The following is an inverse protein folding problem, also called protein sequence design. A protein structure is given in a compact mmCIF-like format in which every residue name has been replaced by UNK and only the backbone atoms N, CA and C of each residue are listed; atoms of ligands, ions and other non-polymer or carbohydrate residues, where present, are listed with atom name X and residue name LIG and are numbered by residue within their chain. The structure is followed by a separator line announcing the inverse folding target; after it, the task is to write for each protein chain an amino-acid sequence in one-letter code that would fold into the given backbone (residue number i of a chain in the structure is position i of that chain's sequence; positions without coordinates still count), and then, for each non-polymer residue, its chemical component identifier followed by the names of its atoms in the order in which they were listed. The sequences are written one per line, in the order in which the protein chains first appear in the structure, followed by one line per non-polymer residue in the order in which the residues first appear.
data_IF_911702667213
#
_entry.id   IF_911702667213
#
_cell.length_a   1.000
_cell.length_b   1.000
_cell.length_c   1.000
_cell.angle_alpha   90.00
_cell.angle_beta   90.00
_cell.angle_gamma   90.00
#
_symmetry.space_group_name_H-M   'P 1'
#
loop_
_entity.id
_entity.type
_entity.pdbx_description
1 polymer ?
#
# COMPACT_ATOMS: atom_id res chain seq x y z
N UNK A 1 4.46 -1.98 10.65
CA UNK A 1 3.61 -3.29 10.52
C UNK A 1 4.36 -3.96 11.49
N UNK A 2 3.80 -4.75 12.92
CA UNK A 2 4.62 -6.14 13.67
C UNK A 2 4.14 -7.21 12.58
N UNK A 3 5.12 -7.91 11.98
CA UNK A 3 4.74 -8.84 11.13
C UNK A 3 4.18 -9.53 12.20
N UNK A 4 3.01 -10.78 12.24
CA UNK A 4 2.14 -11.21 13.40
C UNK A 4 2.88 -12.42 14.26
N UNK A 5 2.95 -12.47 15.25
CA UNK A 5 3.28 -13.47 16.10
C UNK A 5 3.70 -13.02 18.02
N UNK A 6 3.35 -13.92 18.52
CA UNK A 6 4.10 -13.90 19.91
C UNK A 6 5.19 -13.50 20.33
N UNK A 7 5.25 -12.19 20.44
CA UNK A 7 6.80 -11.28 20.75
C UNK A 7 7.22 -12.26 21.82
N UNK A 8 8.71 -12.42 22.27
CA UNK A 8 9.13 -12.78 23.31
C UNK A 8 10.23 -11.86 24.03
N UNK A 9 9.73 -11.85 25.17
CA UNK A 9 10.12 -10.36 25.98
C UNK A 9 11.02 -11.21 26.71
N UNK A 10 12.42 -10.80 26.72
CA UNK A 10 13.29 -11.67 27.52
C UNK A 10 14.14 -10.58 28.20
N UNK A 11 14.68 -10.61 29.54
CA UNK A 11 15.30 -9.75 29.90
C UNK A 11 17.10 -9.29 29.82
N UNK A 12 17.56 -10.59 29.34
CA UNK A 12 19.11 -11.02 28.53
C UNK A 12 19.18 -12.41 28.10
N UNK A 13 19.54 -12.36 27.27
CA UNK A 13 20.23 -13.38 26.42
C UNK A 13 20.45 -13.62 24.88
N UNK A 14 21.61 -13.84 24.64
CA UNK A 14 22.10 -14.72 23.11
C UNK A 14 21.07 -14.85 22.13
N UNK A 15 21.16 -14.68 20.96
CA UNK A 15 20.24 -14.80 19.69
C UNK A 15 19.70 -16.61 19.38
N UNK A 16 20.88 -17.18 19.60
CA UNK A 16 20.49 -18.54 20.03
C UNK A 16 19.23 -19.09 20.97
N UNK A 17 18.85 -17.73 22.06
CA UNK A 17 17.82 -18.09 23.28
C UNK A 17 16.50 -17.90 22.93
N UNK A 18 16.64 -17.25 21.40
CA UNK A 18 15.52 -16.07 21.00
C UNK A 18 14.38 -17.28 20.34
N UNK A 19 14.78 -18.28 19.91
CA UNK A 19 13.95 -19.35 18.76
C UNK A 19 13.84 -20.53 19.06
N UNK A 20 12.46 -21.44 18.95
CA UNK A 20 12.28 -22.78 19.28
C UNK A 20 12.59 -23.66 18.09
N UNK A 21 12.76 -22.85 16.42
CA UNK A 21 12.71 -23.37 15.44
C UNK A 21 14.08 -22.51 14.67
N UNK A 22 14.44 -22.45 13.54
CA UNK A 22 14.55 -21.54 12.57
C UNK A 22 14.84 -20.25 12.28
N UNK A 23 15.42 -19.26 13.33
CA UNK A 23 15.28 -17.92 13.28
C UNK A 23 16.06 -17.02 11.86
N UNK A 24 15.69 -16.33 11.62
CA UNK A 24 16.24 -15.18 10.58
C UNK A 24 16.24 -14.19 11.38
N UNK A 25 17.33 -13.39 11.46
CA UNK A 25 17.56 -12.15 12.23
C UNK A 25 17.80 -11.32 10.46
N UNK A 26 17.01 -10.22 10.40
CA UNK A 26 16.81 -9.44 8.95
C UNK A 26 17.47 -7.93 9.49
N UNK A 27 19.02 -7.74 9.61
CA UNK A 27 19.23 -5.88 10.06
C UNK A 27 17.67 -5.28 9.02
N UNK A 28 16.97 -4.35 9.52
CA UNK A 28 16.21 -3.28 8.83
C UNK A 28 17.10 -1.83 8.37
N UNK A 29 18.43 -1.92 9.01
CA UNK A 29 19.31 -0.59 9.06
C UNK A 29 19.38 -0.02 10.27
N UNK A 30 19.69 1.20 10.60
CA UNK A 30 20.84 2.00 11.65
C UNK A 30 20.07 2.98 11.69
N UNK A 31 19.61 3.83 13.36
CA UNK A 31 19.34 5.06 13.90
C UNK A 31 20.36 6.41 13.07
N UNK A 32 21.07 6.15 12.40
CA UNK A 32 21.69 7.33 12.39
C UNK A 32 22.51 8.03 10.27
N UNK A 33 22.87 6.72 9.66
CA UNK A 33 23.10 6.95 8.42
C UNK A 33 22.47 5.85 7.18
N UNK A 34 21.38 5.00 7.90
CA UNK A 34 20.85 4.10 7.13
C UNK A 34 19.47 3.31 7.85
N UNK A 35 18.38 4.36 7.95
CA UNK A 35 17.05 4.45 8.17
C UNK A 35 16.31 3.67 7.52
N UNK A 36 15.82 2.69 8.37
CA UNK A 36 15.03 1.85 7.60
C UNK A 36 13.70 2.63 7.42
N UNK A 37 13.11 2.88 6.14
CA UNK A 37 11.29 3.79 6.16
C UNK A 37 10.65 2.79 6.11
N UNK A 38 9.54 2.54 7.44
CA UNK A 38 8.01 1.94 7.21
C UNK A 38 6.78 3.00 7.20
N UNK A 39 6.56 3.62 6.06
CA UNK A 39 5.64 4.33 6.15
C UNK A 39 4.37 4.05 5.98
N UNK A 40 3.32 4.02 6.52
CA UNK A 40 2.00 4.17 6.18
C UNK A 40 1.32 5.58 5.87
N UNK A 41 0.87 5.95 4.41
CA UNK A 41 0.37 7.04 3.67
C UNK A 41 -1.35 7.14 3.33
N UNK A 42 -1.96 7.47 4.05
CA UNK A 42 -2.94 7.67 3.77
C UNK A 42 -4.20 9.01 3.61
N UNK A 43 -5.27 9.12 3.16
CA UNK A 43 -5.96 10.50 3.25
C UNK A 43 -6.99 10.55 4.49
N UNK A 44 -6.52 11.46 5.16
CA UNK A 44 -7.29 12.28 6.30
C UNK A 44 -8.23 13.01 6.09
N UNK A 45 -8.81 13.96 6.85
CA UNK A 45 -9.78 14.85 6.78
C UNK A 45 -9.58 15.73 5.73
N UNK A 46 -10.57 16.93 5.09
CA UNK A 46 -9.88 18.01 4.34
C UNK A 46 -9.38 17.37 3.22
N UNK A 47 -9.15 16.08 2.26
CA UNK A 47 -8.62 15.71 1.75
C UNK A 47 -7.85 16.17 1.60
N UNK A 48 -6.62 15.44 2.77
CA UNK A 48 -5.17 16.03 3.21
C UNK A 48 -4.80 14.45 3.10
N UNK A 49 -3.73 14.21 2.01
CA UNK A 49 -2.68 13.24 2.30
C UNK A 49 -1.61 13.45 3.89
N UNK A 50 -1.51 12.46 4.34
CA UNK A 50 -0.66 12.53 5.32
C UNK A 50 -0.17 10.98 4.95
N UNK A 51 1.43 11.15 5.88
CA UNK A 51 2.25 10.03 6.00
C UNK A 51 2.24 9.82 7.51
N UNK A 52 2.82 8.71 8.07
CA UNK A 52 3.21 8.16 9.26
C UNK A 52 4.16 7.11 9.19
N UNK A 53 5.51 7.44 10.14
CA UNK A 53 6.03 6.56 10.45
C UNK A 53 6.37 5.87 11.38
N UNK A 54 5.70 4.18 10.89
CA UNK A 54 5.55 3.23 12.09
C UNK A 54 6.83 2.72 12.91
N UNK A 55 8.11 3.36 12.70
CA UNK A 55 8.64 2.01 13.35
C UNK A 55 9.48 3.97 14.35
N UNK A 56 8.82 5.27 14.40
CA UNK A 56 8.83 6.36 15.28
C UNK A 56 10.58 6.87 15.05
N UNK A 57 11.06 6.47 14.20
CA UNK A 57 12.54 6.81 13.95
C UNK A 57 12.94 8.16 13.99
N UNK A 58 11.90 8.97 13.94
CA UNK A 58 11.99 10.52 14.21
C UNK A 58 11.63 10.87 15.65
N UNK A 59 11.10 10.04 16.39
CA UNK A 59 10.39 10.48 17.97
C UNK A 59 9.15 11.16 17.96
N UNK A 60 8.33 10.58 16.31
CA UNK A 60 7.14 11.81 15.87
C UNK A 60 6.44 10.63 15.96
N UNK A 61 5.14 10.77 17.02
CA UNK A 61 4.08 9.47 17.01
C UNK A 61 3.14 10.51 16.58
N UNK A 62 2.76 11.02 15.23
CA UNK A 62 1.86 11.82 14.89
C UNK A 62 2.01 11.94 13.25
N UNK A 63 0.51 11.71 12.38
CA UNK A 63 0.45 11.92 11.14
C UNK A 63 1.15 13.21 10.84
N UNK A 64 1.68 13.04 9.74
CA UNK A 64 2.87 14.10 9.05
C UNK A 64 1.57 14.73 7.55
N UNK A 65 1.38 15.94 6.92
CA UNK A 65 0.56 16.52 6.48
C UNK A 65 1.92 16.57 4.93
N UNK A 66 0.98 16.02 4.24
CA UNK A 66 2.31 15.49 2.69
C UNK A 66 1.87 16.77 1.74
N UNK A 67 0.45 16.48 1.54
CA UNK A 67 -0.25 17.41 0.76
C UNK A 67 -1.93 17.41 0.57
N UNK A 68 -2.47 18.76 0.42
CA UNK A 68 -3.61 18.95 0.29
C UNK A 68 -4.40 18.83 -1.32
N UNK A 69 -5.72 18.22 -1.30
CA UNK A 69 -6.09 18.35 -2.24
C UNK A 69 -6.29 17.21 -3.09
N UNK A 70 -5.96 16.00 -2.26
CA UNK A 70 -5.79 14.41 -1.75
C UNK A 70 -7.47 14.17 -1.70
N UNK A 71 -7.94 13.40 -2.94
CA UNK A 71 -9.46 13.28 -2.27
C UNK A 71 -9.43 11.16 -2.25
N UNK A 72 -8.56 10.72 -2.74
CA UNK A 72 -8.44 9.42 -2.84
C UNK A 72 -7.28 8.86 -3.15
N UNK A 73 -7.22 8.04 -2.65
CA UNK A 73 -5.83 6.88 -2.81
C UNK A 73 -5.85 5.47 -3.09
N UNK A 74 -5.81 5.28 -3.75
CA UNK A 74 -5.81 3.15 -4.25
C UNK A 74 -4.59 2.59 -4.78
N UNK A 75 -4.68 1.68 -4.41
CA UNK A 75 -3.90 0.44 -4.72
C UNK A 75 -4.27 -0.74 -5.22
N UNK A 76 -3.84 -1.47 -6.27
CA UNK A 76 -3.77 -2.05 -6.86
C UNK A 76 -2.23 -2.94 -7.15
N UNK A 77 -2.87 -4.26 -6.95
CA UNK A 77 -1.02 -5.09 -7.23
C UNK A 77 -0.83 -5.88 -8.77
N UNK A 78 -0.12 -5.67 -9.03
CA UNK A 78 0.72 -6.60 -10.56
C UNK A 78 1.07 -7.72 -9.90
N UNK A 79 0.61 -9.11 -10.17
CA UNK A 79 0.75 -9.99 -10.12
C UNK A 79 1.49 -10.56 -11.45
N UNK A 80 2.18 -11.85 -10.85
CA UNK A 80 3.10 -12.91 -11.36
C UNK A 80 2.57 -14.15 -11.37
N UNK A 81 2.08 -14.85 -12.13
CA UNK A 81 0.87 -16.01 -11.71
C UNK A 81 2.10 -17.48 -12.44
N UNK A 82 2.90 -17.11 -13.14
CA UNK A 82 3.88 -18.04 -13.84
C UNK A 82 5.36 -17.94 -13.37
N UNK A 83 5.40 -16.87 -12.27
CA UNK A 83 6.98 -16.89 -11.98
C UNK A 83 7.86 -16.58 -12.45
N UNK A 84 7.70 -15.78 -14.08
CA UNK A 84 8.47 -15.85 -14.78
C UNK A 84 9.62 -14.00 -14.35
N UNK A 85 8.65 -13.47 -13.38
CA UNK A 85 9.42 -12.19 -12.85
C UNK A 85 8.10 -10.59 -13.99
N UNK A 86 7.22 -11.50 -14.34
CA UNK A 86 6.40 -10.20 -15.27
C UNK A 86 5.23 -10.29 -15.08
N UNK A 87 4.42 -8.96 -15.12
CA UNK A 87 2.74 -9.26 -14.18
C UNK A 87 2.06 -9.35 -15.58
N UNK A 88 0.83 -10.74 -15.17
CA UNK A 88 0.59 -11.08 -16.24
C UNK A 88 -1.14 -10.80 -15.53
N UNK A 89 -1.29 -10.40 -14.72
CA UNK A 89 -2.74 -10.12 -14.07
C UNK A 89 -2.80 -8.70 -13.07
N UNK A 90 -4.04 -8.22 -12.98
CA UNK A 90 -4.19 -6.96 -12.07
C UNK A 90 -5.24 -7.68 -10.85
N UNK A 91 -4.87 -7.17 -9.30
CA UNK A 91 -5.63 -7.47 -8.24
C UNK A 91 -5.62 -6.24 -7.56
N UNK A 92 -7.12 -6.05 -7.02
CA UNK A 92 -7.66 -5.13 -5.89
C UNK A 92 -7.39 -5.82 -4.68
N UNK A 93 -6.71 -5.68 -3.73
CA UNK A 93 -7.14 -5.45 -2.12
C UNK A 93 -8.10 -5.99 -1.32
N UNK A 94 -9.12 -6.53 -2.60
CA UNK A 94 -10.59 -6.71 -1.67
C UNK A 94 -10.72 -7.75 -0.54
N UNK A 95 -11.47 -7.16 0.45
CA UNK A 95 -11.30 -8.03 1.73
C UNK A 95 -12.58 -9.30 1.02
N UNK A 96 -12.05 -10.49 1.97
CA UNK A 96 -11.98 -11.74 1.50
C UNK A 96 -11.28 -12.19 0.43
N UNK A 97 -10.79 -11.78 0.05
CA UNK A 97 -9.36 -12.54 -1.27
C UNK A 97 -8.85 -12.96 -1.29
N UNK A 98 -7.59 -13.66 -2.21
CA UNK A 98 -6.68 -14.24 -1.61
C UNK A 98 -5.62 -13.19 -1.59
N UNK A 99 -5.58 -11.74 -2.41
CA UNK A 99 -4.63 -11.00 -2.14
C UNK A 99 -5.21 -9.50 -1.41
N UNK A 100 -6.03 -9.87 -0.13
CA UNK A 100 -6.37 -8.98 0.83
C UNK A 100 -5.36 -9.42 1.71
N UNK A 101 -5.24 -8.10 3.17
CA UNK A 101 -4.31 -8.05 3.58
C UNK A 101 -4.04 -9.54 4.60
N UNK A 102 -5.15 -9.69 5.26
CA UNK A 102 -5.52 -10.53 6.17
C UNK A 102 -4.76 -12.06 5.57
N UNK A 103 -5.09 -12.39 4.05
CA UNK A 103 -4.74 -13.55 3.66
C UNK A 103 -3.06 -13.24 3.48
N UNK A 104 -2.95 -12.13 2.55
CA UNK A 104 -1.00 -12.14 2.71
C UNK A 104 -0.34 -12.14 4.32
N UNK A 105 -0.95 -12.02 4.88
CA UNK A 105 -0.26 -11.45 5.91
C UNK A 105 -0.35 -12.45 7.22
N UNK A 106 -1.16 -14.18 6.89
CA UNK A 106 -1.35 -15.11 7.40
C UNK A 106 -0.15 -16.21 8.44
N UNK A 107 0.79 -15.90 7.46
CA UNK A 107 2.29 -16.62 7.82
C UNK A 107 1.66 -18.10 7.29
N UNK A 108 1.09 -18.66 6.10
CA UNK A 108 0.78 -19.65 5.47
C UNK A 108 1.91 -19.59 4.41
N UNK A 109 2.32 -20.84 3.75
CA UNK A 109 3.31 -20.83 2.73
C UNK A 109 2.31 -20.49 1.85
N UNK A 110 1.23 -20.58 1.45
CA UNK A 110 0.18 -19.94 -0.02
C UNK A 110 0.78 -18.62 0.68
N UNK A 111 0.70 -17.70 1.36
CA UNK A 111 0.65 -16.23 1.42
C UNK A 111 2.24 -15.82 1.13
N UNK A 112 3.05 -16.64 1.34
CA UNK A 112 4.67 -16.28 1.22
C UNK A 112 4.66 -16.35 -0.15
N UNK A 113 3.82 -17.48 -1.18
CA UNK A 113 3.94 -17.65 -2.38
C UNK A 113 3.20 -16.15 -3.18
N UNK A 114 1.77 -15.95 -2.59
CA UNK A 114 1.26 -14.90 -2.78
C UNK A 114 2.82 -13.61 -2.90
N UNK A 115 2.57 -13.06 -1.91
CA UNK A 115 3.82 -12.08 -1.58
C UNK A 115 4.96 -12.15 -2.01
N UNK A 116 5.52 -13.21 -2.78
CA UNK A 116 6.51 -13.32 -3.67
C UNK A 116 5.86 -12.84 -5.14
N UNK A 117 4.75 -13.20 -5.52
CA UNK A 117 4.21 -12.95 -6.76
C UNK A 117 3.18 -11.86 -7.16
N UNK A 118 3.50 -10.91 -6.05
CA UNK A 118 3.32 -9.28 -6.15
C UNK A 118 4.97 -8.81 -6.63
N UNK A 119 4.90 -8.40 -7.97
CA UNK A 119 6.15 -7.75 -8.72
C UNK A 119 5.34 -6.34 -8.90
N UNK A 120 4.85 -5.96 -9.11
CA UNK A 120 4.22 -4.46 -8.79
C UNK A 120 3.29 -3.85 -8.20
N UNK A 121 2.76 -2.32 -7.75
CA UNK A 121 1.74 -1.85 -7.01
C UNK A 121 2.02 -0.72 -8.29
N UNK A 122 0.38 -0.78 -8.54
CA UNK A 122 -0.11 0.27 -9.49
C UNK A 122 -1.15 1.30 -8.58
N UNK A 123 -0.37 2.69 -8.05
CA UNK A 123 -0.68 3.68 -6.88
C UNK A 123 -1.98 4.94 -7.81
N UNK A 124 -2.94 4.61 -7.67
CA UNK A 124 -4.10 5.50 -8.13
C UNK A 124 -4.73 6.68 -7.22
N UNK A 125 -4.24 7.94 -7.44
CA UNK A 125 -4.71 9.38 -6.91
C UNK A 125 -5.60 10.17 -7.58
N UNK A 126 -6.84 10.64 -6.85
CA UNK A 126 -7.58 11.58 -7.26
C UNK A 126 -7.55 13.03 -6.74
N UNK A 127 -6.85 13.95 -7.11
CA UNK A 127 -6.72 15.18 -6.84
C UNK A 127 -8.12 15.91 -6.64
N UNK A 128 -7.97 16.91 -6.31
CA UNK A 128 -8.96 18.43 -6.83
C UNK A 128 -8.19 19.33 -6.84
N UNK A 129 -8.85 20.51 -7.42
CA UNK A 129 -8.07 22.02 -7.32
C UNK A 129 -8.64 22.54 -6.11
N UNK A 130 -8.02 23.65 -5.84
CA UNK A 130 -8.49 24.52 -4.75
C UNK A 130 -9.80 25.58 -5.15
N UNK A 131 -9.47 26.07 -6.57
CA UNK A 131 -10.38 26.82 -7.27
C UNK A 131 -11.84 26.43 -7.78
N UNK A 132 -12.87 27.23 -7.04
CA UNK A 132 -14.37 26.39 -7.08
C UNK A 132 -14.85 27.29 -8.40
N UNK A 133 -15.00 26.76 -9.23
CA UNK A 133 -15.80 27.21 -10.59
C UNK A 133 -17.65 27.86 -9.92
N UNK A 134 -18.21 27.95 -10.76
CA UNK A 134 -19.17 28.89 -10.70
C UNK A 134 -20.53 27.65 -10.67
N UNK A 135 -19.91 26.49 -12.02
CA UNK A 135 -20.77 25.65 -12.45
C UNK A 135 -20.22 23.89 -12.09
N UNK A 136 -21.01 23.31 -12.35
CA UNK A 136 -20.83 21.94 -11.95
C UNK A 136 -19.07 21.72 -13.20
N UNK A 137 -18.16 21.12 -12.98
CA UNK A 137 -16.77 21.17 -13.93
C UNK A 137 -16.20 19.45 -13.75
N UNK A 138 -16.96 18.23 -12.86
CA UNK A 138 -16.14 17.64 -12.75
C UNK A 138 -17.60 16.69 -13.01
N UNK A 139 -17.66 15.09 -13.26
CA UNK A 139 -18.64 13.83 -13.23
C UNK A 139 -19.33 13.64 -11.74
N UNK A 140 -20.34 13.42 -11.61
CA UNK A 140 -20.67 12.38 -10.29
C UNK A 140 -19.63 11.27 -9.98
N UNK A 141 -18.27 10.88 -11.19
CA UNK A 141 -17.80 9.36 -10.86
C UNK A 141 -16.40 9.50 -11.45
N UNK A 142 -15.47 9.71 -11.19
CA UNK A 142 -14.25 9.28 -11.51
C UNK A 142 -13.71 7.94 -11.09
N UNK A 143 -13.32 7.42 -12.67
CA UNK A 143 -12.56 5.89 -12.63
C UNK A 143 -10.96 6.15 -12.17
N UNK A 144 -10.81 5.08 -12.03
CA UNK A 144 -9.42 4.51 -11.35
C UNK A 144 -9.02 3.21 -11.93
N UNK A 145 -7.80 2.73 -12.64
CA UNK A 145 -7.79 2.09 -13.07
C UNK A 145 -8.36 1.32 -14.00
N UNK A 146 -9.01 1.94 -15.56
CA UNK A 146 -10.03 1.82 -16.41
C UNK A 146 -9.15 1.10 -17.55
N UNK A 147 -8.42 1.06 -17.76
CA UNK A 147 -7.00 0.04 -18.35
C UNK A 147 -6.88 -1.39 -17.98
N UNK A 148 -7.04 -2.02 -16.68
CA UNK A 148 -6.78 -2.98 -15.96
C UNK A 148 -7.98 -3.88 -15.82
N UNK A 149 -7.80 -4.95 -15.76
CA UNK A 149 -8.46 -6.14 -15.87
C UNK A 149 -8.13 -7.03 -14.87
N UNK A 150 -8.79 -7.89 -14.16
CA UNK A 150 -8.59 -9.32 -13.37
C UNK A 150 -9.56 -10.01 -13.64
N UNK A 151 -8.78 -11.07 -14.05
CA UNK A 151 -9.31 -12.29 -14.36
C UNK A 151 -10.04 -12.47 -15.94
N UNK A 152 -9.88 -11.29 -16.38
CA UNK A 152 -10.57 -10.99 -17.59
C UNK A 152 -12.06 -9.57 -17.69
N UNK A 153 -12.30 -9.54 -15.98
CA UNK A 153 -12.98 -8.74 -15.87
C UNK A 153 -12.49 -7.20 -15.78
N UNK A 154 -13.58 -5.93 -16.39
CA UNK A 154 -12.89 -4.69 -15.82
C UNK A 154 -12.47 -4.49 -14.11
N UNK A 155 -11.08 -3.48 -13.82
CA UNK A 155 -10.99 -3.46 -12.28
C UNK A 155 -11.26 -2.33 -12.02
N UNK A 156 -12.02 -1.80 -12.94
CA UNK A 156 -12.02 -0.06 -12.75
C UNK A 156 -12.42 0.17 -11.38
N UNK A 157 -11.68 1.06 -10.61
CA UNK A 157 -12.48 1.37 -9.36
C UNK A 157 -12.98 3.14 -9.42
N UNK A 158 -14.22 2.83 -9.29
CA UNK A 158 -14.75 3.46 -9.16
C UNK A 158 -14.95 5.06 -7.91
N UNK A 159 -14.93 5.95 -8.03
CA UNK A 159 -14.31 7.26 -6.99
C UNK A 159 -15.79 8.22 -7.23
N UNK A 160 -16.63 8.15 -6.34
CA UNK A 160 -17.74 9.30 -6.76
C UNK A 160 -17.07 10.88 -6.17
N UNK A 161 -17.83 11.69 -6.47
CA UNK A 161 -17.33 13.34 -6.61
C UNK A 161 -19.05 13.52 -5.80
N UNK A 162 -19.04 13.91 -5.01
CA UNK A 162 -19.97 14.44 -3.76
C UNK A 162 -20.41 16.05 -4.44
N UNK A 163 -21.73 16.18 -4.18
CA UNK A 163 -22.54 17.17 -5.49
C UNK A 163 -21.36 18.85 -5.31
N UNK A 164 -21.49 18.68 -3.35
CA UNK A 164 -20.37 20.00 -3.26
C UNK A 164 -18.83 20.23 -4.09
N UNK A 165 -18.30 19.27 -4.35
CA UNK A 165 -17.11 19.25 -4.64
C UNK A 165 -16.81 18.84 -6.18
N UNK A 166 -17.70 19.08 -7.12
CA UNK A 166 -18.30 19.09 -8.70
C UNK A 166 -17.77 20.53 -9.01
N UNK A 167 -17.95 21.33 -8.79
CA UNK A 167 -17.27 23.31 -8.66
C UNK A 167 -15.95 22.82 -8.54
N UNK A 168 -15.14 21.93 -8.03
CA UNK A 168 -14.07 21.95 -8.23
C UNK A 168 -13.60 21.13 -9.39
N UNK A 169 -11.97 21.25 -10.41
CA UNK A 169 -11.51 20.22 -10.75
C UNK A 169 -11.17 19.13 -10.60
N UNK A 170 -11.12 17.90 -10.98
CA UNK A 170 -10.67 16.59 -10.37
C UNK A 170 -9.52 16.44 -11.58
N UNK A 171 -8.39 15.67 -11.19
CA UNK A 171 -7.65 14.90 -11.88
C UNK A 171 -7.27 13.51 -11.28
N UNK A 172 -7.46 12.52 -12.26
CA UNK A 172 -6.69 11.39 -11.73
C UNK A 172 -5.40 11.49 -12.44
N UNK A 173 -4.81 10.57 -11.45
CA UNK A 173 -3.25 10.12 -11.55
C UNK A 173 -2.83 8.82 -10.99
N UNK A 174 -1.97 7.98 -11.92
CA UNK A 174 -2.02 6.80 -11.64
C UNK A 174 -0.45 6.47 -12.01
N UNK A 175 0.17 6.12 -10.97
CA UNK A 175 1.68 5.38 -11.08
C UNK A 175 1.85 4.22 -10.65
N UNK A 176 2.58 3.20 -11.81
CA UNK A 176 3.55 1.97 -11.56
C UNK A 176 4.38 1.92 -10.93
N UNK A 177 4.79 0.95 -9.71
CA UNK A 177 5.60 1.05 -9.36
C UNK A 177 6.03 -0.26 -9.28
N UNK A 178 7.61 -0.79 -9.64
CA UNK A 178 7.72 -2.09 -9.71
C UNK A 178 8.48 -2.26 -8.51
N UNK A 179 8.27 -3.78 -7.74
CA UNK A 179 8.77 -4.11 -6.38
C UNK A 179 9.32 -5.04 -6.46
N UNK A 180 10.56 -4.58 -6.46
CA UNK A 180 11.91 -6.20 -6.15
C UNK A 180 11.77 -6.47 -4.67
N UNK A 181 10.61 -7.75 -4.48
CA UNK A 181 10.59 -8.66 -3.43
C UNK A 181 11.87 -8.88 -3.12
N UNK A 182 12.72 -9.11 -2.17
CA UNK A 182 14.13 -9.58 -1.83
C UNK A 182 13.79 -10.91 -0.85
N UNK A 183 12.42 -10.99 -0.78
CA UNK A 183 12.30 -12.27 0.13
C UNK A 183 13.39 -13.61 -0.62
N UNK A 184 14.42 -13.59 0.06
CA UNK A 184 15.64 -14.41 0.31
C UNK A 184 15.11 -15.81 -0.94
N UNK A 185 15.47 -15.92 -1.85
CA UNK A 185 15.22 -17.03 -3.00
C UNK A 185 16.20 -18.12 -2.15
N UNK A 186 15.20 -19.17 -1.97
CA UNK A 186 16.42 -20.06 -1.53
C UNK A 186 17.71 -20.99 -2.37
#
# INVERSE_FOLDING_TARGET
MPLGGSFHNASSTTFATLSTADAYAIPLGNTTTNRPQFQLLGVGDNTTLFSYDMLLLNGNDAPLPLAEGVMTLRAVYGVDTDDDGVINDWFAPTAGSIWDSAALMNGSPASATNLRRIVAVRIGLVMRSSLIEREDVAPATLGLFTDLTSGGAPLTQNVAIATADRRMRHRAIEVTVPVRNLLLRP
#
